data_IF_890054161960
#
_entry.id   IF_890054161960
#
_cell.length_a   1.000
_cell.length_b   1.000
_cell.length_c   1.000
_cell.angle_alpha   90.00
_cell.angle_beta   90.00
_cell.angle_gamma   90.00
#
_symmetry.space_group_name_H-M   'P 1'
#
loop_
_entity.id
_entity.type
_entity.pdbx_description
1 polymer ?
#
# COMPACT_ATOMS: atom_id res chain seq x y z
N UNK A 1 -3.85 -20.34 -9.07
CA UNK A 1 -5.09 -19.78 -10.31
C UNK A 1 -3.99 -18.48 -10.67
N UNK A 2 -3.84 -18.16 -11.82
CA UNK A 2 -3.56 -16.86 -12.52
C UNK A 2 -4.56 -16.46 -12.85
N UNK A 3 -4.99 -15.16 -12.47
CA UNK A 3 -5.96 -14.27 -13.60
C UNK A 3 -5.54 -14.02 -15.05
N UNK A 4 -6.37 -14.22 -16.08
CA UNK A 4 -5.87 -13.97 -17.23
C UNK A 4 -5.25 -12.63 -17.04
N UNK A 5 -4.17 -12.15 -18.38
CA UNK A 5 -3.31 -10.77 -18.29
C UNK A 5 -4.15 -9.81 -18.88
N UNK A 6 -4.25 -8.99 -18.09
CA UNK A 6 -4.86 -7.41 -18.27
C UNK A 6 -6.84 -7.66 -18.05
N UNK A 7 -6.93 -8.50 -17.08
CA UNK A 7 -8.21 -8.96 -16.49
C UNK A 7 -8.55 -8.03 -15.39
N UNK A 8 -7.45 -7.55 -14.53
CA UNK A 8 -7.71 -6.77 -13.71
C UNK A 8 -6.76 -5.34 -14.17
N UNK A 9 -7.50 -4.45 -13.95
CA UNK A 9 -6.76 -3.25 -14.48
C UNK A 9 -6.91 -2.44 -12.99
N UNK A 10 -5.91 -0.41 -13.66
CA UNK A 10 -6.42 0.47 -12.60
C UNK A 10 -7.97 1.57 -13.35
N UNK A 11 -8.43 1.63 -12.14
CA UNK A 11 -10.18 1.99 -12.75
C UNK A 11 -9.76 3.39 -13.71
N UNK A 12 -8.54 4.08 -13.66
CA UNK A 12 -8.58 5.07 -14.25
C UNK A 12 -7.85 4.99 -15.63
N UNK A 13 -7.92 3.75 -16.05
CA UNK A 13 -7.81 3.41 -17.41
C UNK A 13 -8.40 3.32 -18.18
N UNK A 14 -8.73 3.45 -19.83
CA UNK A 14 -9.96 2.95 -20.98
C UNK A 14 -9.99 1.42 -20.29
N UNK A 15 -11.50 2.16 -20.64
CA UNK A 15 -11.85 0.28 -20.94
C UNK A 15 -11.68 -0.48 -22.13
N UNK A 16 -10.90 -1.89 -21.82
CA UNK A 16 -10.82 -2.75 -22.73
C UNK A 16 -11.86 -2.94 -24.17
N UNK A 17 -11.38 -2.37 -25.72
CA UNK A 17 -11.47 -2.62 -26.40
C UNK A 17 -12.19 -4.22 -27.05
N UNK A 18 -13.48 -4.41 -26.45
CA UNK A 18 -14.14 -5.52 -26.77
C UNK A 18 -15.29 -5.62 -25.49
N UNK A 19 -15.90 -7.14 -25.63
CA UNK A 19 -17.15 -7.50 -25.03
C UNK A 19 -16.75 -8.65 -23.40
N UNK A 20 -15.47 -8.61 -23.34
CA UNK A 20 -14.73 -9.67 -22.51
C UNK A 20 -15.03 -9.29 -21.22
N UNK A 21 -15.08 -9.92 -20.41
CA UNK A 21 -15.58 -9.29 -18.53
C UNK A 21 -14.30 -8.95 -18.15
N UNK A 22 -14.27 -7.62 -17.15
CA UNK A 22 -12.70 -7.06 -16.67
C UNK A 22 -13.53 -6.66 -15.61
N UNK A 23 -12.13 -6.59 -14.38
CA UNK A 23 -12.45 -5.91 -13.42
C UNK A 23 -11.27 -4.83 -13.02
N UNK A 24 -11.81 -3.57 -12.44
CA UNK A 24 -11.16 -2.21 -12.14
C UNK A 24 -10.79 -2.29 -10.48
N UNK A 25 -9.68 -2.26 -10.03
CA UNK A 25 -9.52 -1.66 -9.03
C UNK A 25 -9.18 -0.47 -8.77
N UNK A 26 -9.35 0.48 -7.84
CA UNK A 26 -9.29 1.55 -7.41
C UNK A 26 -9.08 1.81 -5.46
N UNK A 27 -7.46 2.61 -5.65
CA UNK A 27 -7.28 3.00 -4.03
C UNK A 27 -7.95 4.11 -3.87
N UNK A 28 -9.35 4.62 -3.16
CA UNK A 28 -9.87 5.51 -2.63
C UNK A 28 -9.79 6.73 -1.99
N UNK A 29 -8.56 6.08 -1.21
CA UNK A 29 -8.34 6.77 0.34
C UNK A 29 -7.21 5.81 1.49
N UNK A 30 -6.05 6.34 1.47
CA UNK A 30 -5.26 6.16 2.17
C UNK A 30 -5.46 6.82 4.22
N UNK A 31 -5.74 6.30 5.05
CA UNK A 31 -5.54 7.18 6.08
C UNK A 31 -4.52 6.38 6.76
N UNK A 32 -3.46 7.37 7.63
CA UNK A 32 -2.44 6.37 8.27
C UNK A 32 -3.33 6.22 9.78
N UNK A 33 -2.85 4.91 10.11
CA UNK A 33 -3.04 4.23 11.36
C UNK A 33 -2.32 4.45 12.50
N UNK A 34 -2.24 5.90 13.10
CA UNK A 34 -1.79 6.07 14.19
C UNK A 34 -0.13 6.76 14.06
N UNK A 35 0.55 6.97 14.79
CA UNK A 35 2.11 7.82 14.36
C UNK A 35 2.65 6.50 13.55
N UNK A 36 3.92 7.29 12.73
CA UNK A 36 5.19 6.23 12.51
C UNK A 36 6.16 5.95 13.54
N UNK A 37 6.51 4.55 13.11
CA UNK A 37 7.62 4.11 14.09
C UNK A 37 8.83 3.99 13.94
N UNK A 38 9.94 5.02 14.14
CA UNK A 38 11.20 5.22 14.11
C UNK A 38 12.37 4.75 14.49
N UNK A 39 12.61 3.53 14.40
CA UNK A 39 13.82 2.78 15.07
C UNK A 39 14.91 2.80 14.09
N UNK A 40 16.17 2.72 15.04
CA UNK A 40 17.36 3.25 15.27
C UNK A 40 18.29 2.47 15.29
N UNK A 41 19.59 1.54 14.74
CA UNK A 41 20.29 0.59 15.49
C UNK A 41 21.82 0.92 15.11
N UNK A 42 21.60 2.09 14.82
CA UNK A 42 23.03 2.77 15.05
C UNK A 42 24.16 3.09 13.74
N UNK A 43 23.27 2.31 12.34
CA UNK A 43 23.66 2.26 10.97
C UNK A 43 22.22 2.61 10.24
N UNK A 44 21.45 1.87 10.51
CA UNK A 44 20.10 2.24 9.55
C UNK A 44 18.93 2.89 10.27
N UNK A 45 17.80 3.49 9.52
CA UNK A 45 16.84 3.88 10.42
C UNK A 45 15.90 3.29 9.23
N UNK A 46 15.20 2.47 10.77
CA UNK A 46 13.86 1.92 9.76
C UNK A 46 12.78 2.78 10.02
N UNK A 47 11.70 3.20 9.16
CA UNK A 47 10.38 3.77 9.17
C UNK A 47 9.39 2.79 9.33
N UNK A 48 8.37 2.36 9.96
CA UNK A 48 7.31 1.74 9.65
C UNK A 48 5.90 2.30 9.75
N UNK A 49 5.11 2.23 8.94
CA UNK A 49 3.88 3.05 9.35
C UNK A 49 2.80 2.29 8.67
N UNK A 50 1.77 2.23 9.58
CA UNK A 50 0.54 1.48 9.01
C UNK A 50 -0.19 2.51 8.42
N UNK A 51 -1.02 1.83 7.29
CA UNK A 51 -2.05 2.40 6.64
C UNK A 51 -3.75 1.71 7.12
N UNK A 52 -4.99 2.14 6.93
CA UNK A 52 -5.56 1.84 6.13
C UNK A 52 -6.28 2.15 5.05
N UNK A 53 -6.70 1.41 4.05
CA UNK A 53 -6.64 1.68 2.35
C UNK A 53 -8.21 1.55 2.01
N UNK A 54 -8.92 2.06 2.22
CA UNK A 54 -10.46 2.13 1.12
C UNK A 54 -9.94 1.90 -0.12
N UNK A 55 -10.69 0.56 -0.88
CA UNK A 55 -10.42 0.10 -2.05
C UNK A 55 -11.50 -0.27 -2.62
N UNK A 56 -11.91 0.59 -4.16
CA UNK A 56 -13.43 0.12 -4.79
C UNK A 56 -12.73 -0.65 -5.83
N UNK A 57 -13.83 -1.95 -5.89
CA UNK A 57 -13.50 -3.25 -6.54
C UNK A 57 -14.98 -3.10 -7.94
N UNK A 58 -14.79 -2.96 -8.80
CA UNK A 58 -15.76 -3.15 -10.05
C UNK A 58 -15.62 -3.70 -10.87
N UNK A 59 -16.32 -4.78 -11.16
CA UNK A 59 -16.71 -5.92 -12.32
C UNK A 59 -17.72 -5.22 -13.52
N UNK A 60 -17.27 -5.52 -14.62
CA UNK A 60 -17.63 -5.20 -15.78
C UNK A 60 -18.38 -6.81 -16.77
N UNK A 61 -19.13 -6.66 -17.34
CA UNK A 61 -19.72 -7.63 -18.51
C UNK A 61 -20.17 -8.68 -17.66
N UNK A 62 -21.00 -9.63 -18.50
CA UNK A 62 -21.96 -10.81 -18.14
C UNK A 62 -21.43 -11.53 -17.01
N UNK A 63 -22.45 -11.75 -15.90
CA UNK A 63 -21.75 -12.20 -14.59
C UNK A 63 -21.04 -11.79 -13.72
N UNK A 64 -21.28 -10.34 -13.54
CA UNK A 64 -20.34 -9.13 -13.00
C UNK A 64 -20.45 -9.37 -11.29
N UNK A 65 -21.73 -9.20 -10.91
CA UNK A 65 -22.03 -10.01 -9.58
C UNK A 65 -22.16 -10.94 -9.02
N UNK A 66 -21.91 -12.35 -9.90
CA UNK A 66 -21.52 -13.23 -9.57
C UNK A 66 -20.17 -13.83 -9.30
N UNK A 67 -19.44 -12.92 -10.06
CA UNK A 67 -17.99 -12.55 -10.10
C UNK A 67 -17.40 -11.63 -8.43
N UNK A 68 -18.09 -10.95 -7.96
CA UNK A 68 -17.85 -9.93 -6.97
C UNK A 68 -17.86 -11.07 -5.92
N UNK A 69 -19.43 -11.94 -5.77
CA UNK A 69 -19.56 -13.15 -4.72
C UNK A 69 -18.56 -13.94 -4.72
N UNK A 70 -18.31 -14.51 -5.81
CA UNK A 70 -16.45 -15.57 -5.78
C UNK A 70 -15.58 -14.73 -4.87
N UNK A 71 -15.06 -13.25 -5.33
CA UNK A 71 -14.16 -12.63 -5.16
C UNK A 71 -14.05 -12.54 -3.29
N UNK A 72 -15.28 -12.38 -3.27
CA UNK A 72 -15.60 -12.01 -1.27
C UNK A 72 -15.05 -13.02 -0.73
N UNK A 73 -15.85 -14.47 -1.10
CA UNK A 73 -15.95 -15.70 -0.58
C UNK A 73 -14.36 -16.09 -0.64
N UNK A 74 -13.11 -15.53 -1.98
CA UNK A 74 -11.78 -15.65 -2.08
C UNK A 74 -11.05 -15.34 -0.86
N UNK A 75 -11.48 -13.74 -0.66
CA UNK A 75 -10.85 -12.61 0.07
C UNK A 75 -11.00 -13.30 1.57
N UNK A 76 -12.28 -13.57 1.84
CA UNK A 76 -12.73 -14.49 3.33
C UNK A 76 -11.72 -15.80 3.27
N UNK A 77 -11.69 -16.34 2.88
CA UNK A 77 -10.75 -17.75 2.58
C UNK A 77 -9.49 -17.53 3.16
N UNK A 78 -8.95 -18.83 3.61
CA UNK A 78 -7.71 -19.29 4.05
C UNK A 78 -6.25 -18.60 3.36
N UNK A 79 -7.36 -18.91 1.77
CA UNK A 79 -5.42 -18.54 0.55
C UNK A 79 -5.82 -17.12 0.39
N UNK A 80 -6.64 -16.64 0.89
CA UNK A 80 -6.76 -15.44 0.46
C UNK A 80 -6.59 -14.33 1.57
N UNK A 81 -6.71 -14.85 2.53
CA UNK A 81 -5.89 -14.36 4.09
C UNK A 81 -4.64 -14.37 3.86
N UNK A 82 -4.26 -15.84 3.76
CA UNK A 82 -2.53 -16.07 3.45
C UNK A 82 -2.40 -15.15 2.72
N UNK A 83 -2.43 -14.73 1.53
CA UNK A 83 -1.98 -13.90 0.08
C UNK A 83 -2.27 -12.70 0.83
N UNK A 84 -2.86 -12.01 1.15
CA UNK A 84 -2.61 -10.77 1.90
C UNK A 84 -2.01 -10.41 3.34
N UNK A 85 -2.02 -11.53 3.98
CA UNK A 85 -0.56 -11.30 4.77
C UNK A 85 0.84 -11.28 4.42
N UNK A 86 0.94 -12.32 3.21
CA UNK A 86 2.60 -12.30 2.01
C UNK A 86 2.74 -11.41 1.64
N UNK A 87 1.43 -9.74 1.66
CA UNK A 87 1.41 -8.42 0.97
C UNK A 87 1.57 -7.55 2.25
N UNK A 88 2.25 -8.02 3.29
CA UNK A 88 1.97 -7.41 4.96
C UNK A 88 0.55 -5.95 4.81
N UNK A 89 -0.29 -7.05 3.91
CA UNK A 89 -1.70 -6.68 4.41
C UNK A 89 -2.80 -7.53 5.28
N UNK A 90 -4.30 -7.05 5.44
CA UNK A 90 -5.12 -7.58 6.46
C UNK A 90 -6.53 -6.79 5.90
N UNK A 91 -7.77 -7.97 5.35
CA UNK A 91 -8.58 -7.43 5.06
C UNK A 91 -9.35 -7.23 6.80
N UNK A 92 -9.80 -6.11 6.38
CA UNK A 92 -10.15 -4.96 7.98
C UNK A 92 -12.15 -5.66 7.31
N UNK A 93 -12.53 -5.25 6.50
CA UNK A 93 -14.37 -5.62 5.96
C UNK A 93 -14.42 -5.49 4.14
N UNK A 94 -15.62 -6.04 3.64
CA UNK A 94 -15.96 -6.12 2.59
C UNK A 94 -17.22 -5.18 2.57
N UNK A 95 -17.65 -4.41 2.02
CA UNK A 95 -18.82 -4.65 1.98
C UNK A 95 -20.07 -5.58 1.03
N UNK A 96 -21.45 -5.50 1.19
CA UNK A 96 -22.22 -6.36 -0.06
C UNK A 96 -22.07 -6.25 -1.25
N UNK A 97 -21.96 -6.96 -1.65
CA UNK A 97 -21.63 -6.82 -3.64
C UNK A 97 -22.89 -5.98 -4.06
N UNK A 98 -22.90 -4.86 -4.54
CA UNK A 98 -24.16 -4.40 -4.78
C UNK A 98 -24.20 -4.17 -6.44
N UNK A 99 -24.96 -4.76 -7.57
CA UNK A 99 -25.54 -4.04 -8.04
C UNK A 99 -25.76 -3.25 -9.12
N UNK A 100 -25.00 -2.93 -10.23
CA UNK A 100 -25.12 -1.49 -10.80
C UNK A 100 -25.49 -1.60 -12.46
N UNK A 101 -25.56 -2.80 -12.64
CA UNK A 101 -26.14 -3.45 -14.15
C UNK A 101 -27.17 -1.99 -14.37
N UNK A 102 -26.85 -1.74 -15.57
CA UNK A 102 -27.60 -0.34 -15.97
C UNK A 102 -27.99 -0.33 -17.44
N UNK A 103 -28.97 0.72 -18.07
CA UNK A 103 -28.99 0.65 -19.72
C UNK A 103 -28.27 1.87 -19.80
N UNK A 104 -27.31 2.29 -20.50
CA UNK A 104 -26.00 3.24 -20.65
C UNK A 104 -26.12 3.38 -21.88
N UNK A 105 -26.32 3.96 -22.60
CA UNK A 105 -25.91 4.51 -24.26
C UNK A 105 -26.95 3.85 -24.93
N UNK A 106 -27.88 3.13 -25.03
CA UNK A 106 -28.76 2.61 -26.14
C UNK A 106 -28.63 0.92 -25.87
N UNK A 107 -27.33 0.62 -24.74
CA UNK A 107 -26.34 -0.70 -24.19
C UNK A 107 -27.10 -1.21 -22.70
N UNK A 108 -26.78 -2.51 -23.08
CA UNK A 108 -27.19 -2.95 -21.11
C UNK A 108 -26.04 -3.27 -21.01
N UNK A 109 -25.60 -2.72 -19.97
CA UNK A 109 -24.10 -2.50 -19.15
C UNK A 109 -23.91 -3.46 -17.89
N UNK A 110 -23.68 -4.72 -17.85
CA UNK A 110 -23.76 -5.71 -16.72
C UNK A 110 -22.35 -4.62 -15.56
N UNK A 111 -23.10 -4.87 -14.36
CA UNK A 111 -21.81 -4.02 -13.62
C UNK A 111 -22.02 -4.73 -12.48
N UNK A 112 -21.29 -4.57 -11.57
CA UNK A 112 -21.15 -4.67 -10.20
C UNK A 112 -20.11 -4.51 -8.96
N UNK A 113 -20.32 -3.61 -8.35
CA UNK A 113 -19.13 -2.94 -6.98
C UNK A 113 -19.39 -3.81 -5.72
N UNK A 114 -18.04 -3.95 -4.71
CA UNK A 114 -17.82 -4.08 -3.86
C UNK A 114 -16.65 -2.75 -3.23
N UNK A 115 -16.47 -2.70 -1.79
CA UNK A 115 -15.68 -1.66 -1.36
C UNK A 115 -14.78 -2.82 -0.38
N UNK A 116 -13.82 -2.63 0.33
CA UNK A 116 -12.75 -3.24 0.75
C UNK A 116 -11.76 -2.07 1.97
N UNK A 117 -12.17 -2.46 3.13
CA UNK A 117 -11.09 -2.05 4.33
C UNK A 117 -9.46 -2.66 3.80
N UNK A 118 -8.58 -2.15 3.66
CA UNK A 118 -7.43 -3.49 3.64
C UNK A 118 -6.21 -2.45 4.63
N UNK A 119 -6.00 -2.98 6.03
CA UNK A 119 -4.26 -2.53 6.63
C UNK A 119 -3.47 -2.84 5.55
N UNK A 120 -2.28 -2.00 5.47
CA UNK A 120 -1.20 -2.37 4.86
C UNK A 120 -0.06 -1.72 5.84
N UNK A 121 1.08 -2.19 6.18
CA UNK A 121 2.54 -2.02 6.58
C UNK A 121 3.67 -1.53 5.70
N UNK A 122 3.19 -0.29 5.74
CA UNK A 122 4.75 -0.05 4.85
C UNK A 122 5.99 0.47 5.43
N UNK A 123 6.76 -0.72 4.98
CA UNK A 123 8.47 -0.50 5.90
C UNK A 123 9.11 0.52 5.09
N UNK A 124 9.69 1.30 5.47
CA UNK A 124 11.23 2.28 4.50
C UNK A 124 12.51 1.70 5.51
N UNK A 125 13.30 1.32 4.76
CA UNK A 125 14.64 1.18 5.92
C UNK A 125 15.18 1.72 4.34
N UNK A 126 16.09 3.05 5.55
CA UNK A 126 17.67 4.10 5.61
C UNK A 126 18.49 3.91 5.85
N UNK A 127 19.37 3.93 4.77
CA UNK A 127 21.24 4.16 5.68
C UNK A 127 21.63 5.30 6.28
N UNK A 128 21.84 5.68 6.99
CA UNK A 128 22.37 6.83 7.56
C UNK A 128 23.37 6.83 7.54
N UNK A 129 24.19 7.82 7.11
CA UNK A 129 25.84 8.04 7.20
C UNK A 129 26.47 8.27 8.39
N UNK A 130 27.16 7.19 9.24
CA UNK A 130 27.62 7.55 10.46
C UNK A 130 28.69 8.79 10.48
N UNK A 131 28.27 8.95 11.57
CA UNK A 131 29.22 10.65 12.03
C UNK A 131 30.56 9.79 12.50
N UNK A 132 31.48 10.05 11.60
CA UNK A 132 33.04 8.86 11.97
C UNK A 132 33.61 9.71 12.78
N UNK A 133 33.85 10.84 12.66
CA UNK A 133 34.55 12.07 13.66
C UNK A 133 33.83 13.26 13.19
N UNK A 134 33.80 14.51 14.64
CA UNK A 134 33.58 15.57 14.52
C UNK A 134 34.64 16.29 15.38
N UNK A 135 34.37 18.07 14.63
CA UNK A 135 35.68 18.70 15.23
C UNK A 135 34.85 19.67 16.13
N UNK A 136 35.68 20.27 17.23
CA UNK A 136 34.85 21.13 17.89
C UNK A 136 36.15 21.95 17.93
N UNK A 137 35.53 23.55 17.49
CA UNK A 137 36.67 24.57 17.69
C UNK A 137 36.29 25.77 18.06
N UNK A 138 37.20 26.01 19.59
CA UNK A 138 36.87 26.54 20.29
C UNK A 138 37.59 28.17 20.25
N UNK A 139 36.88 28.53 20.34
CA UNK A 139 37.76 30.49 19.71
C UNK A 139 37.61 30.77 21.11
N UNK A 140 38.50 31.71 21.35
CA UNK A 140 38.51 32.80 22.75
C UNK A 140 38.49 33.92 22.37
N UNK A 141 38.22 35.31 22.78
CA UNK A 141 38.05 36.53 22.73
C UNK A 141 39.67 36.90 22.22
N UNK A 142 40.72 36.50 22.65
CA UNK A 142 41.80 36.47 22.56
C UNK A 142 42.67 36.22 21.25
N UNK A 143 42.04 35.63 20.22
CA UNK A 143 42.08 34.94 19.03
C UNK A 143 42.77 33.64 19.34
N UNK A 144 42.94 32.77 20.17
CA UNK A 144 43.41 31.52 20.45
C UNK A 144 42.15 30.64 20.34
N UNK A 145 42.83 29.49 19.32
CA UNK A 145 41.74 28.49 18.38
C UNK A 145 42.33 27.64 19.28
N UNK A 146 41.53 26.54 19.74
CA UNK A 146 41.68 25.52 19.98
C UNK A 146 41.22 24.04 19.52
N UNK A 147 41.57 23.05 18.92
CA UNK A 147 40.37 22.42 18.37
C UNK A 147 40.57 20.66 18.60
N UNK A 148 39.57 19.89 18.87
CA UNK A 148 39.55 18.84 19.44
C UNK A 148 38.62 18.09 18.40
N UNK A 149 39.02 16.92 18.11
CA UNK A 149 38.83 15.85 16.97
C UNK A 149 37.97 15.19 18.07
N UNK A 150 36.70 14.75 18.26
CA UNK A 150 36.41 13.29 18.46
C UNK A 150 35.79 12.35 17.40
N UNK A 151 36.44 10.99 17.93
CA UNK A 151 35.92 9.89 17.22
C UNK A 151 35.01 9.31 17.84
N UNK A 152 34.20 8.37 16.73
CA UNK A 152 33.19 7.29 17.29
C UNK A 152 33.94 6.49 18.24
N UNK A 153 33.48 6.00 19.24
CA UNK A 153 33.84 4.95 19.95
C UNK A 153 34.29 3.84 19.35
N UNK A 154 35.43 2.81 19.19
CA UNK A 154 35.29 1.50 18.33
C UNK A 154 34.37 0.35 19.27
N UNK A 155 33.10 -0.04 18.37
CA UNK A 155 32.29 -0.28 19.13
C UNK A 155 33.16 -1.88 18.68
N UNK A 156 33.69 -2.60 19.61
CA UNK A 156 33.93 -4.07 19.90
C UNK A 156 32.61 -5.26 19.85
#
# INVERSE_FOLDING_TARGET
>A
MALPEGSVRPADQPAPCGAAPFVTVKRLRSTPLGAACCAFDGRQQSITCAYLHHISVNAYGTGAYELLLQAQALLSCQAGTAGLRALRAGLVSVTAAQDLSAIVGAGYEARARIELQITHHHRVVTTLAAVDSADIHIHTRTGHIASVTMTAPETQ
#
